data_IF_997074119461
#
_entry.id   IF_997074119461
#
_cell.length_a   1.000
_cell.length_b   1.000
_cell.length_c   1.000
_cell.angle_alpha   90.00
_cell.angle_beta   90.00
_cell.angle_gamma   90.00
#
_symmetry.space_group_name_H-M   'P 1'
#
loop_
_entity.id
_entity.type
_entity.pdbx_description
1 polymer ?
#
# COMPACT_ATOMS: atom_id res chain seq x y z
N UNK A 1 12.48 -19.08 22.22
CA UNK A 1 11.52 -18.40 21.37
C UNK A 1 12.50 -17.57 19.92
N UNK A 2 11.49 -17.84 18.91
CA UNK A 2 12.22 -16.65 17.97
C UNK A 2 11.29 -15.80 17.94
N UNK A 3 11.93 -14.32 17.99
CA UNK A 3 10.78 -13.01 18.33
C UNK A 3 9.93 -13.25 17.12
N UNK A 4 8.72 -13.23 16.67
CA UNK A 4 7.90 -13.06 15.54
C UNK A 4 8.59 -11.59 14.39
N UNK A 5 8.39 -12.33 13.45
CA UNK A 5 9.30 -11.08 12.71
C UNK A 5 8.16 -9.82 12.42
N UNK A 6 8.84 -8.89 12.23
CA UNK A 6 8.19 -7.48 12.23
C UNK A 6 7.26 -7.97 10.21
N UNK A 7 6.04 -7.49 10.80
CA UNK A 7 5.07 -7.17 9.61
C UNK A 7 5.58 -5.55 8.56
N UNK A 8 6.03 -6.11 7.30
CA UNK A 8 6.50 -4.79 6.71
C UNK A 8 6.08 -4.62 5.25
N UNK A 9 4.81 -3.58 4.89
CA UNK A 9 4.27 -3.40 3.85
C UNK A 9 4.88 -2.40 3.01
N UNK A 10 4.68 -3.00 1.89
CA UNK A 10 5.46 -2.21 0.40
C UNK A 10 3.98 -1.38 -0.21
N UNK A 11 4.24 -0.28 -0.81
CA UNK A 11 3.06 0.14 -1.55
C UNK A 11 3.90 0.84 -2.39
N UNK A 12 3.10 1.72 -3.27
CA UNK A 12 3.54 2.69 -4.75
C UNK A 12 4.30 1.58 -5.97
N UNK A 13 4.09 0.48 -5.93
CA UNK A 13 4.75 -0.45 -6.79
C UNK A 13 3.89 -1.03 -7.74
N UNK A 14 3.75 -1.01 -8.95
CA UNK A 14 3.28 -1.41 -9.93
C UNK A 14 3.14 -2.51 -10.20
N UNK A 15 1.92 -3.75 -9.65
CA UNK A 15 1.76 -4.59 -9.62
C UNK A 15 1.71 -5.81 -8.43
N UNK A 16 3.02 -5.37 -7.70
CA UNK A 16 3.38 -6.04 -6.37
C UNK A 16 3.16 -5.29 -5.34
N UNK A 17 3.19 -6.24 -3.90
CA UNK A 17 3.20 -5.48 -2.54
C UNK A 17 4.47 -6.18 -2.17
N UNK A 18 5.43 -5.64 -1.92
CA UNK A 18 6.47 -6.16 -1.86
C UNK A 18 6.44 -6.32 -0.38
N UNK A 19 6.40 -8.28 0.41
CA UNK A 19 7.21 -8.14 1.95
C UNK A 19 8.60 -7.85 1.71
N UNK A 20 9.41 -6.76 2.82
CA UNK A 20 10.68 -6.40 2.70
C UNK A 20 11.32 -6.96 3.66
N UNK A 21 10.55 -8.15 4.42
CA UNK A 21 10.81 -9.09 5.19
C UNK A 21 11.82 -10.27 4.50
N UNK A 22 11.22 -10.99 3.41
CA UNK A 22 11.78 -11.91 2.90
C UNK A 22 12.44 -11.59 1.67
N UNK A 23 12.04 -10.60 0.85
CA UNK A 23 12.58 -10.30 -0.16
C UNK A 23 11.93 -11.31 -1.92
N UNK A 24 10.12 -11.63 -1.70
CA UNK A 24 9.86 -12.10 -2.29
C UNK A 24 8.64 -10.99 -2.79
N UNK A 25 8.42 -10.72 -3.77
CA UNK A 25 6.95 -9.95 -4.52
C UNK A 25 6.04 -10.91 -3.82
N UNK A 26 5.03 -10.56 -3.29
CA UNK A 26 3.56 -11.08 -3.06
C UNK A 26 2.74 -10.76 -3.63
N UNK A 27 1.82 -11.30 -4.69
CA UNK A 27 0.84 -10.93 -5.35
C UNK A 27 -0.23 -10.31 -4.55
N UNK A 28 -1.10 -8.98 -4.44
CA UNK A 28 -2.31 -8.35 -3.92
C UNK A 28 -3.16 -9.41 -3.49
N UNK A 29 -3.40 -10.46 -3.94
CA UNK A 29 -4.31 -11.82 -3.67
C UNK A 29 -3.65 -12.38 -2.44
N UNK A 30 -2.56 -12.33 -2.33
CA UNK A 30 -2.10 -13.42 -0.92
C UNK A 30 -1.59 -12.65 0.10
N UNK A 31 -1.20 -11.29 0.00
CA UNK A 31 -0.99 -10.32 0.87
C UNK A 31 -1.72 -10.37 2.59
N UNK A 32 -2.70 -10.08 1.63
CA UNK A 32 -3.79 -9.91 3.15
C UNK A 32 -4.47 -11.11 3.45
N UNK A 33 -4.29 -12.20 3.38
CA UNK A 33 -5.52 -13.35 3.37
C UNK A 33 -4.94 -13.78 4.89
N UNK A 34 -3.65 -14.16 5.42
CA UNK A 34 -2.96 -14.18 7.09
C UNK A 34 -3.21 -13.08 7.68
N UNK A 35 -2.76 -11.67 7.57
CA UNK A 35 -3.22 -10.01 8.25
C UNK A 35 -4.73 -9.96 8.21
N UNK A 36 -5.94 -9.89 7.57
CA UNK A 36 -7.37 -9.91 7.68
C UNK A 36 -8.01 -10.67 7.26
N UNK A 37 -9.41 -10.73 8.03
CA UNK A 37 -10.37 -11.21 7.50
C UNK A 37 -10.67 -11.07 6.49
N UNK A 38 -11.05 -9.61 6.66
CA UNK A 38 -11.41 -8.95 5.08
C UNK A 38 -11.13 -9.67 3.86
N UNK A 39 -12.24 -9.34 2.95
CA UNK A 39 -11.66 -10.03 1.48
C UNK A 39 -11.15 -8.93 0.44
N UNK A 40 -10.02 -9.56 0.52
CA UNK A 40 -8.87 -8.46 -0.69
C UNK A 40 -9.47 -8.80 -1.97
N UNK A 41 -10.84 -8.87 -2.67
CA UNK A 41 -11.14 -9.04 -3.68
C UNK A 41 -12.32 -7.43 -4.14
N UNK A 42 -12.38 -7.35 -5.18
CA UNK A 42 -13.46 -5.96 -5.57
C UNK A 42 -13.42 -4.95 -4.88
N UNK A 43 -14.55 -4.47 -4.28
CA UNK A 43 -14.98 -3.47 -3.65
C UNK A 43 -14.72 -3.24 -2.05
N UNK A 44 -14.39 -4.28 -1.11
CA UNK A 44 -14.02 -5.07 0.53
C UNK A 44 -12.68 -4.68 0.34
N UNK A 45 -11.73 -4.38 -0.87
CA UNK A 45 -10.21 -4.25 -0.80
C UNK A 45 -9.86 -2.93 -0.28
N UNK A 46 -10.75 -1.94 -0.81
CA UNK A 46 -9.69 -0.64 0.36
C UNK A 46 -9.80 -1.14 2.07
N UNK A 47 -11.02 -1.55 2.24
CA UNK A 47 -11.07 -1.80 3.68
C UNK A 47 -10.22 -2.92 4.40
N UNK A 48 -9.88 -3.99 3.06
CA UNK A 48 -8.88 -4.97 4.07
C UNK A 48 -7.32 -4.16 3.46
N UNK A 49 -7.35 -3.40 2.46
CA UNK A 49 -5.81 -2.68 2.87
C UNK A 49 -5.75 -1.96 4.01
N UNK A 50 -6.54 -1.03 4.41
CA UNK A 50 -6.72 -0.10 5.49
C UNK A 50 -6.37 -0.88 6.80
N UNK A 51 -7.25 -2.10 7.20
CA UNK A 51 -6.64 -3.10 7.89
C UNK A 51 -5.49 -3.70 8.13
N UNK A 52 -4.64 -4.27 6.78
CA UNK A 52 -3.33 -4.31 7.02
C UNK A 52 -2.86 -3.05 7.09
N UNK A 53 -2.48 -2.09 6.73
CA UNK A 53 -1.74 -0.94 7.15
C UNK A 53 -2.08 -0.47 8.36
N UNK A 54 -2.89 -0.88 9.22
CA UNK A 54 -3.29 -0.77 10.08
C UNK A 54 -2.60 -1.32 11.41
N UNK A 55 -2.14 -3.06 10.99
CA UNK A 55 -1.02 -3.90 11.66
C UNK A 55 0.05 -4.24 11.00
N UNK A 56 0.65 -3.11 10.30
CA UNK A 56 1.68 -3.41 9.70
C UNK A 56 2.51 -2.85 10.70
N UNK A 57 3.83 -3.16 11.21
CA UNK A 57 4.97 -2.64 12.10
C UNK A 57 5.78 -1.71 11.73
N UNK A 58 5.67 -1.37 10.30
CA UNK A 58 6.80 -0.45 9.22
C UNK A 58 5.89 -0.72 7.55
N UNK A 59 5.87 0.68 6.82
CA UNK A 59 5.26 0.67 5.57
C UNK A 59 6.81 1.23 4.89
N UNK A 60 6.82 0.76 3.80
CA UNK A 60 7.78 1.02 2.76
C UNK A 60 6.61 1.55 1.36
N UNK A 61 6.94 2.96 0.96
CA UNK A 61 5.82 3.54 0.32
C UNK A 61 6.85 3.72 -1.10
N UNK A 62 6.83 3.05 -2.65
CA UNK A 62 7.63 3.92 -3.17
C UNK A 62 7.19 4.60 -4.05
N UNK A 63 7.66 6.16 -4.20
CA UNK A 63 7.30 7.31 -5.19
C UNK A 63 7.84 6.96 -6.89
N UNK A 64 8.43 6.22 -7.11
CA UNK A 64 8.86 5.94 -8.47
C UNK A 64 7.56 5.80 -9.44
N UNK A 65 7.55 6.44 -10.33
CA UNK A 65 6.52 6.80 -11.07
C UNK A 65 5.32 8.12 -10.66
N UNK A 66 5.74 8.20 -10.03
CA UNK A 66 4.66 9.47 -9.00
C UNK A 66 5.99 10.54 -9.25
N UNK A 67 5.12 11.69 -10.69
CA UNK A 67 5.89 12.55 -11.14
C UNK A 67 5.76 14.02 -9.89
N UNK A 68 4.22 13.87 -9.59
CA UNK A 68 3.87 15.24 -9.08
C UNK A 68 2.91 14.19 -7.30
N UNK A 69 3.70 14.42 -6.57
CA UNK A 69 3.39 13.64 -5.45
C UNK A 69 2.19 14.59 -5.16
N UNK A 70 2.05 15.86 -5.47
CA UNK A 70 0.68 16.41 -4.42
C UNK A 70 -0.37 16.46 -5.38
N UNK A 71 -0.34 16.25 -7.14
CA UNK A 71 -1.41 16.14 -7.81
C UNK A 71 -1.87 14.69 -7.80
N UNK A 72 -0.94 13.43 -7.70
CA UNK A 72 -1.21 12.51 -7.20
C UNK A 72 -2.11 12.15 -5.52
N UNK A 73 -1.77 12.67 -4.44
CA UNK A 73 -2.42 13.15 -3.45
C UNK A 73 -4.33 13.29 -3.27
N UNK A 74 -3.95 14.28 -4.47
CA UNK A 74 -5.59 14.92 -4.61
C UNK A 74 -6.12 14.06 -5.39
N UNK A 75 -5.58 13.30 -6.58
CA UNK A 75 -6.36 12.02 -7.10
C UNK A 75 -6.88 10.75 -6.49
N UNK A 76 -6.07 10.31 -5.55
CA UNK A 76 -5.68 9.55 -4.44
C UNK A 76 -7.25 9.46 -3.44
N UNK A 77 -7.52 11.01 -3.62
CA UNK A 77 -8.35 11.32 -2.54
C UNK A 77 -10.11 11.01 -2.90
N UNK A 78 -10.28 10.49 -4.08
CA UNK A 78 -10.72 10.14 -4.89
C UNK A 78 -11.35 8.72 -4.13
N UNK A 79 -10.41 7.63 -3.62
CA UNK A 79 -10.30 6.33 -3.34
C UNK A 79 -10.23 4.91 -4.30
N UNK A 80 -10.08 4.31 -4.34
CA UNK A 80 -10.07 3.39 -5.14
C UNK A 80 -10.97 3.35 -6.22
N UNK A 81 -10.69 3.19 -7.55
CA UNK A 81 -11.56 2.92 -8.85
C UNK A 81 -11.70 1.68 -9.67
N UNK A 82 -13.01 1.48 -9.46
CA UNK A 82 -12.96 -0.47 -10.16
C UNK A 82 -13.56 -0.21 -11.35
N UNK A 83 -13.17 -1.28 -12.26
CA UNK A 83 -13.84 -1.33 -13.39
C UNK A 83 -15.12 -1.77 -13.50
N UNK A 84 -16.28 -1.39 -14.33
CA UNK A 84 -17.78 -1.54 -14.08
C UNK A 84 -18.02 -3.66 -13.74
N UNK A 85 -16.94 -4.25 -14.30
CA UNK A 85 -16.93 -5.28 -14.37
C UNK A 85 -15.86 -6.29 -13.35
N UNK A 86 -15.39 -5.75 -12.32
CA UNK A 86 -14.27 -6.01 -11.20
C UNK A 86 -15.03 -6.91 -10.26
N UNK A 87 -14.93 -8.38 -10.96
CA UNK A 87 -15.12 -9.75 -10.87
C UNK A 87 -13.80 -10.33 -10.11
N UNK A 88 -12.91 -9.84 -10.68
CA UNK A 88 -11.05 -10.63 -10.89
C UNK A 88 -10.62 -9.19 -9.80
N UNK A 89 -9.55 -9.77 -9.00
CA UNK A 89 -8.68 -9.52 -8.36
C UNK A 89 -7.60 -8.16 -8.45
N UNK A 90 -7.66 -6.52 -8.01
CA UNK A 90 -6.22 -5.82 -8.46
C UNK A 90 -6.30 -5.30 -9.54
N UNK A 91 -7.79 -5.28 -10.38
CA UNK A 91 -7.44 -3.86 -11.50
C UNK A 91 -7.75 -2.73 -10.75
N UNK A 92 -7.40 -2.32 -9.28
CA UNK A 92 -7.87 -0.87 -9.43
C UNK A 92 -7.15 0.25 -10.01
N UNK A 93 -7.81 1.41 -10.66
CA UNK A 93 -7.05 2.34 -11.27
C UNK A 93 -6.99 3.40 -9.75
N UNK A 94 -5.90 4.17 -10.33
CA UNK A 94 -5.61 4.94 -9.18
C UNK A 94 -5.22 4.32 -7.68
N UNK A 95 -4.11 3.05 -7.71
CA UNK A 95 -4.11 2.79 -6.74
C UNK A 95 -3.49 3.43 -5.87
N UNK A 96 -1.79 3.42 -6.54
CA UNK A 96 -0.65 3.96 -5.71
C UNK A 96 -1.21 5.39 -5.73
N UNK A 97 -2.09 6.25 -6.24
CA UNK A 97 -2.34 7.41 -5.43
C UNK A 97 -3.22 7.23 -4.36
N UNK A 98 -4.09 6.53 -4.30
CA UNK A 98 -5.10 5.92 -3.23
C UNK A 98 -4.37 5.89 -1.99
N UNK A 99 -3.42 4.82 -2.31
CA UNK A 99 -2.23 4.38 -1.16
C UNK A 99 -1.59 5.50 -0.79
N UNK A 100 -1.02 6.49 -1.33
CA UNK A 100 -0.52 7.66 -1.17
C UNK A 100 -1.32 8.55 0.05
N UNK A 101 -2.21 8.74 -0.99
CA UNK A 101 -3.34 9.72 -0.30
C UNK A 101 -3.69 9.21 1.43
N UNK A 102 -3.65 7.18 1.24
CA UNK A 102 -4.27 6.80 2.81
C UNK A 102 -3.10 6.74 3.99
N UNK A 103 -2.05 6.94 3.17
CA UNK A 103 -0.27 7.30 4.37
C UNK A 103 -0.41 8.35 4.39
N UNK A 104 -0.54 9.70 3.65
CA UNK A 104 -0.29 11.04 3.73
C UNK A 104 -1.25 11.29 5.01
N UNK A 105 -2.58 11.31 4.73
CA UNK A 105 -4.08 11.07 5.54
C UNK A 105 -4.00 10.68 7.11
N UNK A 106 -3.20 9.50 7.08
CA UNK A 106 -3.38 9.36 8.50
C UNK A 106 -1.97 9.47 9.15
N UNK A 107 -2.19 10.21 10.13
CA UNK A 107 -0.80 10.15 10.78
C UNK A 107 0.04 8.89 11.55
N UNK A 108 -0.65 8.00 12.27
CA UNK A 108 -0.12 7.08 12.34
C UNK A 108 0.42 5.92 11.70
N UNK A 109 -0.24 5.85 9.91
CA UNK A 109 0.51 5.21 9.36
C UNK A 109 1.85 6.22 8.29
N UNK A 110 1.33 7.31 8.34
CA UNK A 110 2.56 8.32 8.18
C UNK A 110 4.51 7.77 8.64
N UNK A 111 3.80 8.25 10.26
CA UNK A 111 4.76 7.34 11.29
C UNK A 111 5.78 6.73 10.83
N UNK A 112 5.25 5.32 10.53
CA UNK A 112 5.40 4.07 10.24
C UNK A 112 6.16 3.83 8.82
N UNK A 113 6.03 5.15 8.18
CA UNK A 113 5.89 5.06 6.59
C UNK A 113 7.54 5.79 6.46
N UNK A 114 8.19 4.89 5.53
CA UNK A 114 9.66 5.03 4.96
C UNK A 114 9.35 5.50 3.63
N UNK A 115 9.57 6.33 2.90
CA UNK A 115 9.57 6.90 1.29
C UNK A 115 10.51 6.60 0.69
N UNK A 116 10.34 6.03 -0.52
CA UNK A 116 11.46 5.72 -0.98
C UNK A 116 11.30 6.01 -2.92
N UNK A 117 12.50 6.36 -3.74
CA UNK A 117 12.11 6.77 -4.82
C UNK A 117 13.10 5.32 -5.53
N UNK A 118 12.67 4.53 -6.43
CA UNK A 118 13.47 3.16 -6.71
C UNK A 118 13.99 2.92 -5.27
N UNK A 119 15.42 2.33 -5.27
CA UNK A 119 16.19 1.93 -4.51
C UNK A 119 16.72 3.28 -2.84
N UNK A 120 16.39 4.47 -3.40
CA UNK A 120 16.81 5.46 -2.95
C UNK A 120 15.63 5.96 -1.80
N UNK A 121 15.87 5.95 -0.82
CA UNK A 121 15.20 5.94 1.07
C UNK A 121 15.31 7.68 0.57
N UNK A 122 13.97 8.17 0.40
CA UNK A 122 13.35 9.40 0.83
C UNK A 122 12.90 9.91 2.03
N UNK A 123 13.91 10.91 2.25
CA UNK A 123 13.12 11.91 4.22
C UNK A 123 12.36 12.70 3.90
N UNK A 124 11.18 12.54 3.80
CA UNK A 124 10.22 14.08 3.46
C UNK A 124 10.79 14.84 4.69
N UNK A 125 11.31 15.67 3.93
CA UNK A 125 11.79 17.24 4.51
C UNK A 125 10.39 17.64 5.08
N UNK A 126 10.81 18.06 6.37
CA UNK A 126 9.35 19.47 6.85
C UNK A 126 8.89 20.26 5.80
#
# INVERSE_FOLDING_TARGET
>A
MKSPKPLIIALGVAYYVHDFGDGWAVSHTMWGKSVTRRSTRGRAFGRAQTDVLRKADRIAFNLQGIGDWKAAFEAGKAGFVYPRNAVDEALVYNMANTELATVLRDPVLLAKTTFYNGRSKVIPTK
#
